data_IF_659457468884
#
_entry.id   IF_659457468884
#
_cell.length_a   1.000
_cell.length_b   1.000
_cell.length_c   1.000
_cell.angle_alpha   90.00
_cell.angle_beta   90.00
_cell.angle_gamma   90.00
#
_symmetry.space_group_name_H-M   'P 1'
#
loop_
_entity.id
_entity.type
_entity.pdbx_description
1 polymer ?
#
# COMPACT_ATOMS: atom_id res chain seq x y z
N UNK A 1 -36.04 33.23 28.54
CA UNK A 1 -35.85 33.21 26.74
C UNK A 1 -34.92 31.84 26.77
N UNK A 2 -35.08 30.82 26.47
CA UNK A 2 -34.23 29.48 25.86
C UNK A 2 -34.00 29.68 24.39
N UNK A 3 -32.45 29.95 24.66
CA UNK A 3 -32.00 29.88 23.31
C UNK A 3 -31.97 28.76 22.98
N UNK A 4 -32.74 27.62 21.72
CA UNK A 4 -32.61 26.42 20.96
C UNK A 4 -31.10 26.24 20.29
N UNK A 5 -30.26 25.20 21.13
CA UNK A 5 -29.24 24.59 20.99
C UNK A 5 -29.09 23.38 19.93
N UNK A 6 -28.99 23.49 18.87
CA UNK A 6 -28.73 23.44 17.28
C UNK A 6 -28.28 22.05 17.85
N UNK A 7 -28.66 20.55 17.44
CA UNK A 7 -28.19 19.73 17.72
C UNK A 7 -26.46 19.28 17.41
N UNK A 8 -26.02 18.75 17.66
CA UNK A 8 -24.73 18.44 17.09
C UNK A 8 -24.81 17.74 16.07
N UNK A 9 -24.01 18.20 14.56
CA UNK A 9 -23.98 17.38 13.74
C UNK A 9 -22.89 16.49 13.72
N UNK A 10 -23.86 14.86 14.16
CA UNK A 10 -23.15 13.90 14.20
C UNK A 10 -22.41 13.48 12.47
N UNK A 11 -20.95 13.74 12.35
CA UNK A 11 -20.61 13.04 11.08
C UNK A 11 -20.68 11.40 11.20
N UNK A 12 -21.62 11.15 10.29
CA UNK A 12 -21.87 9.47 9.89
C UNK A 12 -20.81 9.14 9.43
N UNK A 13 -20.24 8.70 10.47
CA UNK A 13 -19.06 7.67 10.18
C UNK A 13 -19.58 6.22 9.22
N UNK A 14 -19.04 6.82 7.77
CA UNK A 14 -19.97 5.76 6.86
C UNK A 14 -18.94 4.72 6.61
N UNK A 15 -19.61 3.46 7.83
CA UNK A 15 -18.53 2.25 7.46
C UNK A 15 -19.11 1.68 6.37
N UNK A 16 -18.31 1.33 5.59
CA UNK A 16 -18.73 0.78 4.25
C UNK A 16 -19.44 -0.72 4.75
N UNK A 17 -20.27 -0.73 4.60
CA UNK A 17 -21.45 -1.55 4.69
C UNK A 17 -21.92 -2.31 3.56
N UNK A 18 -21.38 -1.47 2.57
CA UNK A 18 -22.10 -1.85 0.61
C UNK A 18 -20.94 -3.51 0.47
N UNK A 19 -19.87 -3.27 0.59
CA UNK A 19 -18.91 -4.03 0.11
C UNK A 19 -19.50 -5.32 -0.04
N UNK A 20 -18.83 -6.33 -0.81
CA UNK A 20 -19.38 -8.10 -0.70
C UNK A 20 -17.36 -8.37 -0.13
N UNK A 21 -17.81 -8.83 0.74
CA UNK A 21 -16.46 -9.53 1.15
C UNK A 21 -16.25 -10.75 0.17
N UNK A 22 -16.07 -10.96 -0.83
CA UNK A 22 -15.89 -12.19 -1.81
C UNK A 22 -14.60 -12.32 -2.03
N UNK A 23 -13.56 -11.50 -2.18
CA UNK A 23 -12.20 -11.67 -2.55
C UNK A 23 -11.58 -12.61 -1.92
N UNK A 24 -11.41 -14.05 -3.07
CA UNK A 24 -10.68 -14.83 -2.31
C UNK A 24 -9.09 -14.65 -1.98
N UNK A 25 -8.13 -15.34 -1.43
CA UNK A 25 -7.29 -15.23 -1.32
C UNK A 25 -6.06 -15.01 -2.75
N UNK A 26 -6.67 -16.31 -3.51
CA UNK A 26 -6.25 -16.59 -4.75
C UNK A 26 -5.91 -15.24 -5.80
N UNK A 27 -7.30 -14.51 -5.74
CA UNK A 27 -7.49 -13.31 -6.50
C UNK A 27 -6.93 -12.48 -6.19
N UNK A 28 -6.83 -12.42 -4.82
CA UNK A 28 -6.07 -11.36 -4.23
C UNK A 28 -4.68 -11.12 -4.54
N UNK A 29 -4.09 -12.80 -4.59
CA UNK A 29 -2.64 -12.90 -5.13
C UNK A 29 -2.27 -12.57 -6.09
N UNK A 30 -2.96 -12.62 -7.49
CA UNK A 30 -3.21 -12.38 -9.12
C UNK A 30 -2.86 -11.06 -9.32
N UNK A 31 -4.14 -10.03 -8.61
CA UNK A 31 -4.49 -8.41 -7.76
C UNK A 31 -3.20 -7.97 -7.85
N UNK A 32 -2.36 -8.69 -7.11
CA UNK A 32 -0.98 -8.17 -6.04
C UNK A 32 -0.04 -8.26 -7.28
N UNK A 33 0.44 -9.38 -7.86
CA UNK A 33 1.22 -9.38 -8.64
C UNK A 33 1.06 -8.78 -10.13
N UNK A 34 -0.55 -9.09 -10.48
CA UNK A 34 -0.81 -7.47 -11.95
C UNK A 34 -0.59 -6.40 -11.52
N UNK A 35 -0.21 -6.21 -10.05
CA UNK A 35 0.08 -4.51 -9.98
C UNK A 35 1.53 -4.14 -10.09
N UNK A 36 2.36 -5.20 -9.85
CA UNK A 36 3.56 -4.93 -10.16
C UNK A 36 4.17 -5.71 -11.37
N UNK A 37 3.21 -5.87 -12.38
CA UNK A 37 3.93 -6.29 -13.82
C UNK A 37 3.34 -5.14 -14.43
N UNK A 38 4.68 -4.16 -14.80
CA UNK A 38 4.43 -2.97 -15.43
C UNK A 38 5.68 -2.32 -16.41
N UNK A 39 5.72 -1.33 -17.29
CA UNK A 39 6.98 -1.28 -18.07
C UNK A 39 8.19 -0.89 -17.08
N UNK A 40 8.13 -1.34 -15.44
CA UNK A 40 9.59 -0.89 -14.78
C UNK A 40 10.07 -2.04 -14.91
N UNK A 41 9.40 -3.64 -15.29
CA UNK A 41 9.85 -4.58 -15.43
C UNK A 41 11.03 -4.94 -16.81
N UNK A 42 10.32 -4.62 -17.88
CA UNK A 42 11.03 -4.37 -18.82
C UNK A 42 11.98 -3.30 -19.21
N UNK A 43 11.82 -2.24 -19.07
CA UNK A 43 12.72 -1.00 -18.76
C UNK A 43 13.87 -0.93 -17.48
N UNK A 44 13.78 -1.38 -16.14
CA UNK A 44 14.73 -1.98 -15.58
C UNK A 44 15.94 -2.85 -15.62
N UNK A 45 15.02 -3.83 -16.39
CA UNK A 45 15.55 -5.05 -16.85
C UNK A 45 16.82 -5.09 -18.13
N UNK A 46 16.17 -3.61 -18.96
CA UNK A 46 17.26 -3.46 -19.35
C UNK A 46 17.56 -2.39 -19.45
N UNK A 47 17.78 -1.09 -18.70
CA UNK A 47 18.85 -0.50 -18.20
C UNK A 47 19.82 -0.94 -16.93
N UNK A 48 19.49 -2.01 -16.32
CA UNK A 48 20.01 -2.35 -15.40
C UNK A 48 21.38 -3.89 -16.45
N UNK A 49 21.16 -4.14 -17.46
CA UNK A 49 22.00 -5.07 -18.60
C UNK A 49 22.96 -3.85 -19.18
N UNK A 50 22.60 -2.64 -19.69
CA UNK A 50 23.46 -1.58 -20.14
C UNK A 50 24.04 -0.78 -19.30
N UNK A 51 24.29 -1.12 -17.68
CA UNK A 51 25.05 -0.33 -16.83
C UNK A 51 25.89 -1.38 -16.37
N UNK A 52 25.44 -2.55 -15.88
CA UNK A 52 25.95 -3.51 -15.13
C UNK A 52 26.33 -4.65 -16.08
N UNK A 53 26.14 -5.11 -17.29
CA UNK A 53 26.28 -6.16 -18.08
C UNK A 53 25.87 -7.11 -17.67
N UNK A 54 26.37 -8.29 -17.83
CA UNK A 54 25.86 -9.56 -17.12
C UNK A 54 25.98 -9.67 -15.92
N UNK A 55 26.52 -8.77 -14.99
CA UNK A 55 26.60 -8.89 -13.63
C UNK A 55 25.58 -8.15 -12.91
N UNK A 56 24.30 -7.73 -13.87
CA UNK A 56 23.13 -6.93 -13.65
C UNK A 56 22.19 -8.25 -12.76
N UNK A 57 22.38 -9.62 -12.98
CA UNK A 57 21.92 -10.61 -11.98
C UNK A 57 21.71 -10.19 -10.71
N UNK A 58 23.16 -10.27 -10.22
CA UNK A 58 23.33 -9.85 -8.92
C UNK A 58 22.73 -8.76 -7.97
N UNK A 59 22.61 -7.59 -9.31
CA UNK A 59 21.66 -6.29 -8.84
C UNK A 59 20.42 -6.49 -8.58
N UNK A 60 19.47 -7.66 -9.29
CA UNK A 60 17.99 -8.54 -9.46
C UNK A 60 17.92 -9.18 -7.58
N UNK A 61 19.39 -9.82 -7.77
CA UNK A 61 18.92 -10.37 -6.56
C UNK A 61 18.91 -9.83 -5.11
N UNK A 62 20.22 -8.50 -4.66
CA UNK A 62 19.79 -8.01 -4.12
C UNK A 62 18.42 -7.13 -3.94
N UNK A 63 17.84 -6.78 -4.92
CA UNK A 63 16.85 -5.78 -5.04
C UNK A 63 15.57 -7.09 -4.52
N UNK A 64 15.75 -8.03 -5.19
CA UNK A 64 15.10 -9.06 -4.41
C UNK A 64 14.55 -9.33 -3.18
N UNK A 65 15.77 -9.12 -2.48
CA UNK A 65 16.33 -9.76 -0.88
C UNK A 65 15.44 -8.88 -0.12
N UNK A 66 15.94 -6.61 -1.06
CA UNK A 66 15.74 -5.89 -0.02
C UNK A 66 13.97 -5.79 -0.43
N UNK A 67 13.40 -5.74 -1.23
CA UNK A 67 11.82 -5.81 -1.41
C UNK A 67 11.10 -6.87 -0.63
N UNK A 68 11.75 -8.07 -0.49
CA UNK A 68 11.10 -9.52 0.60
C UNK A 68 11.16 -8.52 1.78
N UNK A 69 12.38 -7.94 2.19
CA UNK A 69 12.25 -7.43 3.62
C UNK A 69 11.20 -6.34 4.05
N UNK A 70 10.98 -5.35 2.63
CA UNK A 70 9.47 -4.58 2.96
C UNK A 70 8.37 -5.30 2.67
N UNK A 71 8.07 -6.22 1.84
CA UNK A 71 6.88 -6.95 1.71
C UNK A 71 6.45 -7.73 2.87
N UNK A 72 7.43 -8.26 3.77
CA UNK A 72 7.24 -8.57 5.13
C UNK A 72 6.87 -7.92 6.43
N UNK A 73 7.25 -6.61 6.52
CA UNK A 73 6.80 -5.61 7.24
C UNK A 73 5.48 -5.00 6.58
N UNK A 74 5.34 -5.24 5.54
CA UNK A 74 3.92 -4.61 5.09
C UNK A 74 3.02 -6.09 5.39
N UNK A 75 3.15 -7.06 5.25
CA UNK A 75 2.35 -8.23 5.88
C UNK A 75 2.49 -8.12 6.76
N UNK A 76 3.19 -8.14 7.92
CA UNK A 76 2.73 -7.71 9.48
C UNK A 76 1.85 -6.69 9.74
N UNK A 77 2.21 -5.67 9.28
CA UNK A 77 1.54 -4.58 9.22
C UNK A 77 -0.35 -4.46 8.81
N UNK A 78 -0.44 -5.41 7.58
CA UNK A 78 -1.56 -5.57 6.55
C UNK A 78 -2.32 -6.51 7.94
N UNK A 79 -1.67 -7.44 8.84
CA UNK A 79 -2.19 -8.16 9.95
C UNK A 79 -3.30 -7.78 11.11
N UNK A 80 -2.09 -6.72 11.66
CA UNK A 80 -2.27 -5.75 12.99
C UNK A 80 -3.00 -4.51 12.82
N UNK A 81 -3.33 -4.03 11.37
CA UNK A 81 -4.27 -2.92 11.16
C UNK A 81 -4.77 -3.21 9.76
N UNK A 82 -5.79 -3.80 9.35
CA UNK A 82 -6.78 -4.81 8.73
C UNK A 82 -7.62 -3.57 8.19
N UNK A 83 -7.13 -2.16 8.07
CA UNK A 83 -7.51 -1.19 7.11
C UNK A 83 -7.75 -1.29 5.41
N UNK A 84 -8.40 0.02 5.00
CA UNK A 84 -7.68 -0.30 3.01
C UNK A 84 -6.85 1.22 3.38
N UNK A 85 -6.39 0.89 2.43
CA UNK A 85 -5.14 2.40 2.37
C UNK A 85 -4.15 2.37 2.97
N UNK A 86 -3.02 1.26 3.66
CA UNK A 86 -2.50 1.38 4.57
C UNK A 86 -0.97 2.13 3.78
N UNK A 87 -0.76 2.49 2.54
CA UNK A 87 0.34 3.72 2.56
C UNK A 87 0.07 4.46 2.70
N UNK A 88 -1.42 5.14 2.88
CA UNK A 88 -1.71 6.51 3.56
C UNK A 88 -1.84 6.27 4.70
N UNK A 89 -2.40 5.19 5.70
CA UNK A 89 -2.74 5.33 6.54
C UNK A 89 -1.63 5.10 7.90
N UNK A 90 -0.80 4.23 7.27
CA UNK A 90 0.38 3.68 8.15
C UNK A 90 1.28 4.80 8.37
N UNK A 91 1.79 5.95 7.47
CA UNK A 91 2.37 7.05 7.63
C UNK A 91 1.71 8.12 8.71
N UNK A 92 0.25 7.85 8.48
CA UNK A 92 -1.14 8.79 9.17
C UNK A 92 -0.78 8.51 10.76
N UNK A 93 -0.49 7.05 11.25
CA UNK A 93 -0.66 6.39 12.54
C UNK A 93 1.01 7.07 12.70
N UNK A 94 2.09 7.29 12.36
CA UNK A 94 3.00 7.49 13.07
C UNK A 94 3.58 8.64 13.24
N UNK A 95 3.73 9.58 12.01
CA UNK A 95 3.92 11.16 11.53
C UNK A 95 2.71 11.96 11.29
N UNK A 96 1.52 11.82 11.59
CA UNK A 96 0.48 12.12 11.41
C UNK A 96 0.01 12.57 9.91
N UNK A 97 -0.70 13.95 10.15
CA UNK A 97 -1.56 14.26 8.65
C UNK A 97 -0.80 14.75 7.74
N UNK A 98 0.67 15.37 7.88
CA UNK A 98 1.43 15.98 7.16
C UNK A 98 2.11 15.30 5.75
N UNK A 99 2.51 14.01 7.18
CA UNK A 99 3.30 12.63 5.99
C UNK A 99 2.22 12.26 5.36
N UNK A 100 1.36 11.96 5.69
CA UNK A 100 0.27 11.24 5.21
C UNK A 100 0.13 12.09 3.26
N UNK A 101 -0.09 12.90 3.90
CA UNK A 101 -0.22 13.53 2.85
C UNK A 101 0.50 14.26 1.69
N UNK A 102 1.65 14.02 2.23
CA UNK A 102 3.05 14.16 1.22
C UNK A 102 3.27 12.55 0.43
N UNK A 103 2.37 11.35 0.89
CA UNK A 103 2.83 10.02 0.61
C UNK A 103 1.64 9.74 -0.31
N UNK A 104 0.39 10.49 -0.34
CA UNK A 104 -0.19 10.04 -1.56
C UNK A 104 -0.67 11.09 -2.58
#
# INVERSE_FOLDING_TARGET
>A
MATPTAPPTRAHVQLDTGVRRDVNKLSLLFTGVGAIIGSGWLFGALYASQIAGPAAILSWIIGAIMIMIIGLVYAELAVMFPVVGGIIRFPHYSFGSFASFSSG
#
